data_IF_683929712708
#
_entry.id   IF_683929712708
#
_cell.length_a   1.000
_cell.length_b   1.000
_cell.length_c   1.000
_cell.angle_alpha   90.00
_cell.angle_beta   90.00
_cell.angle_gamma   90.00
#
_symmetry.space_group_name_H-M   'P 1'
#
loop_
_entity.id
_entity.type
_entity.pdbx_description
1 polymer ?
#
# COMPACT_ATOMS: atom_id res chain seq x y z
N UNK A 1 9.78 -59.41 -9.76
CA UNK A 1 10.28 -58.00 -9.49
C UNK A 1 10.05 -56.51 -10.43
N UNK A 2 8.97 -55.98 -10.97
CA UNK A 2 8.99 -54.54 -11.61
C UNK A 2 7.82 -54.14 -10.41
N UNK A 3 8.41 -53.09 -9.47
CA UNK A 3 7.00 -51.96 -9.25
C UNK A 3 7.68 -50.75 -9.82
N UNK A 4 6.16 -50.56 -10.46
CA UNK A 4 6.15 -48.93 -11.46
C UNK A 4 5.12 -48.77 -10.56
N UNK A 5 5.45 -47.46 -10.04
CA UNK A 5 4.52 -46.31 -9.56
C UNK A 5 3.64 -45.53 -10.02
N UNK A 6 2.44 -45.96 -9.88
CA UNK A 6 1.67 -44.84 -10.24
C UNK A 6 0.32 -44.33 -9.51
N UNK A 7 1.12 -43.04 -8.44
CA UNK A 7 0.12 -42.42 -7.23
C UNK A 7 -0.66 -41.61 -8.59
N UNK A 8 -1.72 -41.67 -7.65
CA UNK A 8 -2.91 -40.09 -8.18
C UNK A 8 -3.70 -40.52 -9.26
N UNK A 9 -5.15 -41.25 -8.21
CA UNK A 9 -6.21 -41.41 -8.81
C UNK A 9 -7.20 -40.59 -7.42
N UNK A 10 -7.19 -38.89 -7.74
CA UNK A 10 -8.36 -38.65 -7.69
C UNK A 10 -9.60 -38.70 -6.23
N UNK A 11 -9.17 -37.83 -5.38
CA UNK A 11 -10.45 -37.60 -4.62
C UNK A 11 -10.68 -36.16 -4.93
N UNK A 12 -11.52 -36.13 -6.11
CA UNK A 12 -12.00 -34.67 -6.37
C UNK A 12 -13.24 -34.58 -6.08
N UNK A 13 -13.60 -33.56 -5.35
CA UNK A 13 -15.13 -32.99 -4.89
C UNK A 13 -15.85 -33.20 -3.47
N UNK A 14 -15.50 -33.42 -2.92
CA UNK A 14 -17.16 -32.87 -1.95
C UNK A 14 -16.54 -31.14 -0.84
N UNK A 15 -17.14 -29.95 -1.11
CA UNK A 15 -18.31 -29.54 -1.09
C UNK A 15 -17.99 -28.72 0.49
N UNK A 16 -18.60 -27.66 0.70
CA UNK A 16 -19.50 -26.88 0.62
C UNK A 16 -19.34 -25.01 0.29
N UNK A 17 -20.18 -24.95 -0.62
CA UNK A 17 -20.21 -23.19 -1.01
C UNK A 17 -21.07 -22.66 0.81
N UNK A 18 -19.72 -21.97 0.87
CA UNK A 18 -20.62 -20.76 1.81
C UNK A 18 -20.24 -19.18 1.95
N UNK A 19 -20.09 -18.78 0.26
CA UNK A 19 -20.40 -17.16 0.61
C UNK A 19 -21.06 -16.70 1.19
N UNK A 20 -20.86 -16.61 2.41
CA UNK A 20 -22.04 -16.29 3.25
C UNK A 20 -22.57 -14.50 2.66
N UNK A 21 -23.54 -14.69 1.99
CA UNK A 21 -24.12 -13.40 2.36
C UNK A 21 -24.53 -12.68 3.55
N UNK A 22 -23.41 -12.52 4.34
CA UNK A 22 -23.19 -11.81 4.86
C UNK A 22 -25.01 -10.26 4.56
N UNK A 23 -25.24 -10.21 5.08
CA UNK A 23 -26.77 -8.81 5.01
C UNK A 23 -25.19 -7.77 5.16
N UNK A 24 -25.52 -6.92 4.03
CA UNK A 24 -24.25 -6.13 4.61
C UNK A 24 -25.37 -4.96 5.30
N UNK A 25 -24.99 -5.09 6.52
CA UNK A 25 -25.46 -4.08 7.15
C UNK A 25 -24.69 -2.76 6.46
N UNK A 26 -24.93 -2.31 5.72
CA UNK A 26 -24.66 -0.59 5.10
C UNK A 26 -24.03 -0.03 6.56
N UNK A 27 -23.71 -0.52 7.81
CA UNK A 27 -22.61 0.91 8.43
C UNK A 27 -21.71 1.37 7.49
N UNK A 28 -22.02 2.77 7.17
CA UNK A 28 -21.25 3.48 6.42
C UNK A 28 -19.59 3.05 6.80
N UNK A 29 -19.08 2.35 6.35
CA UNK A 29 -17.52 2.34 6.55
C UNK A 29 -17.22 3.91 6.69
N UNK A 30 -17.17 4.89 7.56
CA UNK A 30 -16.45 6.05 7.55
C UNK A 30 -14.95 5.93 7.57
N UNK A 31 -14.28 6.06 6.96
CA UNK A 31 -12.84 5.59 6.87
C UNK A 31 -12.49 6.44 8.43
N UNK A 32 -11.14 5.47 8.74
CA UNK A 32 -10.98 6.34 10.20
C UNK A 32 -10.20 7.40 9.91
N UNK A 33 -10.27 8.07 10.49
CA UNK A 33 -9.42 9.62 9.97
C UNK A 33 -8.27 9.24 11.37
N UNK A 34 -7.15 9.44 10.13
CA UNK A 34 -5.81 9.08 10.83
C UNK A 34 -5.98 10.16 12.29
N UNK A 35 -4.74 10.06 13.42
CA UNK A 35 -4.51 11.02 13.90
C UNK A 35 -3.52 11.96 13.22
N UNK A 36 -3.00 12.84 13.83
CA UNK A 36 -1.93 13.50 13.15
C UNK A 36 -0.62 13.06 13.29
N UNK A 37 -0.79 12.46 14.86
CA UNK A 37 0.47 11.12 14.73
C UNK A 37 1.04 10.23 13.40
N UNK A 38 -0.44 9.42 12.99
CA UNK A 38 -0.57 8.55 12.07
C UNK A 38 -0.15 8.93 10.97
N UNK A 39 -0.64 10.16 10.49
CA UNK A 39 -0.44 10.77 9.41
C UNK A 39 0.54 11.28 9.45
N UNK A 40 1.58 11.62 10.07
CA UNK A 40 3.53 11.63 10.32
C UNK A 40 4.01 10.34 10.17
N UNK A 41 3.59 9.36 10.29
CA UNK A 41 4.32 8.19 10.70
C UNK A 41 4.42 7.62 9.41
N UNK A 42 2.86 7.75 8.60
CA UNK A 42 2.70 6.92 7.43
C UNK A 42 3.58 7.91 6.37
N UNK A 43 3.79 9.58 6.37
CA UNK A 43 4.42 9.98 5.54
C UNK A 43 5.88 9.97 5.61
N UNK A 44 6.38 9.42 7.39
CA UNK A 44 8.13 9.28 6.83
C UNK A 44 8.32 7.28 7.03
N UNK A 45 7.13 6.46 6.68
CA UNK A 45 7.52 5.51 6.98
C UNK A 45 8.06 4.88 5.11
N UNK A 46 7.31 5.85 4.27
CA UNK A 46 7.23 5.37 3.18
C UNK A 46 8.05 6.76 2.18
N UNK A 47 8.85 5.76 0.93
CA UNK A 47 9.31 6.45 0.13
C UNK A 47 8.04 6.50 -0.94
N UNK A 48 7.48 8.30 -1.76
CA UNK A 48 6.38 8.40 -2.19
C UNK A 48 6.85 8.84 -3.66
N UNK A 49 6.30 8.34 -4.74
CA UNK A 49 6.80 8.16 -5.62
C UNK A 49 5.69 8.28 -6.80
N UNK A 50 5.98 9.80 -7.86
CA UNK A 50 5.03 9.93 -8.46
C UNK A 50 6.43 9.87 -10.07
N UNK A 51 5.02 9.07 -11.67
CA UNK A 51 6.17 9.21 -12.68
C UNK A 51 5.11 10.28 -13.60
N UNK A 52 5.60 11.25 -14.18
CA UNK A 52 5.18 12.12 -14.59
C UNK A 52 4.46 11.58 -16.18
N UNK A 53 3.34 11.99 -16.85
CA UNK A 53 3.15 11.00 -17.96
C UNK A 53 4.27 11.67 -19.43
N UNK A 54 4.66 10.56 -19.79
CA UNK A 54 5.79 10.54 -20.81
C UNK A 54 7.00 10.50 -20.02
N UNK A 55 7.15 10.45 -18.79
CA UNK A 55 8.55 9.83 -18.38
C UNK A 55 8.71 9.01 -18.05
N UNK A 56 10.09 8.71 -18.33
CA UNK A 56 11.06 7.19 -17.69
C UNK A 56 11.38 7.38 -16.28
N UNK A 57 11.71 8.71 -16.00
CA UNK A 57 12.31 8.80 -14.67
C UNK A 57 11.44 9.63 -13.52
N UNK A 58 10.60 8.69 -12.54
CA UNK A 58 9.77 8.90 -11.42
C UNK A 58 10.28 10.38 -10.49
N UNK A 59 9.49 11.10 -9.96
CA UNK A 59 9.76 11.82 -9.19
C UNK A 59 9.65 10.97 -7.22
N UNK A 60 10.79 11.15 -6.62
CA UNK A 60 10.81 10.50 -5.57
C UNK A 60 11.00 11.37 -4.05
N UNK A 61 9.69 11.24 -3.00
CA UNK A 61 9.69 12.33 -1.81
C UNK A 61 10.29 11.41 -0.87
N UNK A 62 10.92 11.77 0.09
CA UNK A 62 11.16 10.65 1.70
C UNK A 62 10.61 12.05 2.41
N UNK A 63 9.97 11.83 3.37
CA UNK A 63 9.81 12.49 4.67
C UNK A 63 11.18 12.21 5.34
N UNK A 64 11.69 13.45 6.22
CA UNK A 64 12.25 12.78 7.63
C UNK A 64 11.49 13.67 8.75
N UNK A 65 12.33 14.21 10.04
CA UNK A 65 11.61 14.44 10.99
C UNK A 65 11.51 16.08 10.83
N UNK A 66 12.02 16.90 10.01
CA UNK A 66 12.48 17.92 9.37
C UNK A 66 12.39 18.97 8.08
N UNK A 67 11.84 17.77 7.50
CA UNK A 67 11.80 18.33 6.14
C UNK A 67 11.80 16.60 4.93
N UNK A 68 11.51 17.74 3.58
CA UNK A 68 11.05 16.85 2.67
C UNK A 68 12.40 16.81 1.57
N UNK A 69 12.91 15.66 1.00
CA UNK A 69 13.56 15.73 0.10
C UNK A 69 12.68 15.13 -1.09
N UNK A 70 13.43 15.66 -2.24
CA UNK A 70 12.74 15.56 -3.74
C UNK A 70 13.77 14.95 -4.53
N UNK A 71 13.96 14.15 -5.06
CA UNK A 71 14.36 13.41 -6.45
C UNK A 71 14.08 13.05 -7.46
N UNK A 72 14.41 14.25 -8.41
CA UNK A 72 14.12 13.45 -10.15
C UNK A 72 14.86 13.73 -10.96
N UNK A 73 15.62 12.47 -11.31
CA UNK A 73 17.01 11.93 -11.52
C UNK A 73 17.89 12.24 -10.80
N UNK A 74 18.78 13.25 -11.80
CA UNK A 74 20.17 13.40 -10.68
C UNK A 74 19.88 14.87 -10.15
N UNK A 75 18.14 15.83 -10.29
CA UNK A 75 18.06 16.71 -9.38
C UNK A 75 17.63 16.66 -7.80
N UNK A 76 18.39 17.31 -6.98
CA UNK A 76 17.77 17.32 -5.76
C UNK A 76 17.52 18.37 -4.84
N UNK A 77 16.16 18.32 -4.34
CA UNK A 77 15.78 19.50 -3.33
C UNK A 77 15.31 19.21 -2.17
N UNK A 78 15.91 19.88 -1.30
CA UNK A 78 15.17 19.37 0.40
C UNK A 78 14.30 20.88 0.79
N UNK A 79 13.50 20.43 1.47
CA UNK A 79 12.98 21.78 2.04
C UNK A 79 11.92 21.43 2.91
N UNK A 80 12.44 21.96 4.29
CA UNK A 80 11.39 22.51 5.63
C UNK A 80 9.94 21.95 5.19
N UNK A 81 9.05 21.32 6.23
CA UNK A 81 8.09 21.28 6.17
C UNK A 81 7.48 20.94 7.97
N UNK A 82 6.02 21.19 7.50
CA UNK A 82 5.26 20.81 8.79
C UNK A 82 4.16 19.75 8.24
N UNK A 83 3.16 19.46 9.58
CA UNK A 83 1.91 18.97 9.65
C UNK A 83 0.70 19.89 10.20
N UNK A 84 -0.47 19.89 9.22
CA UNK A 84 -1.62 20.39 10.25
C UNK A 84 -2.59 19.93 9.79
N UNK A 85 -3.40 19.40 10.23
CA UNK A 85 -4.83 18.74 9.97
C UNK A 85 -4.75 17.72 9.19
N UNK A 86 -3.86 17.17 8.63
CA UNK A 86 -3.65 16.32 7.34
C UNK A 86 -3.24 16.92 6.06
N UNK A 87 -2.32 17.66 6.50
CA UNK A 87 -1.78 18.40 5.09
C UNK A 87 -0.17 18.52 6.07
N UNK A 88 0.27 19.23 4.40
CA UNK A 88 1.58 19.43 4.48
C UNK A 88 1.82 20.94 4.36
N UNK A 89 2.58 21.50 5.39
CA UNK A 89 2.52 22.91 5.14
C UNK A 89 4.17 23.17 4.68
#
# INVERSE_FOLDING_TARGET
MKITTFLLFSCAVLSISACQNTTIVNKPITPAVLSSQQFNEILQQHTWTYTPPNSEIPIQINFNNESIAIYSGCNLMSRKYKTQDHQIM
#
